data_IF_016001652794
#
_entry.id   IF_016001652794
#
_cell.length_a   1.000
_cell.length_b   1.000
_cell.length_c   1.000
_cell.angle_alpha   90.00
_cell.angle_beta   90.00
_cell.angle_gamma   90.00
#
_symmetry.space_group_name_H-M   'P 1'
#
loop_
_entity.id
_entity.type
_entity.pdbx_description
1 polymer ?
#
# COMPACT_ATOMS: atom_id res chain seq x y z
N UNK A 1 -10.61 8.43 7.55
CA UNK A 1 -10.16 7.17 7.22
C UNK A 1 -9.07 6.79 6.25
N UNK A 2 -7.96 6.09 6.28
CA UNK A 2 -7.03 6.30 5.33
C UNK A 2 -6.91 5.82 4.43
N UNK A 3 -7.18 6.73 3.01
CA UNK A 3 -7.31 6.10 2.01
C UNK A 3 -5.80 6.02 1.40
N UNK A 4 -5.72 4.62 0.88
CA UNK A 4 -4.09 3.85 0.61
C UNK A 4 -4.88 3.81 -1.13
N UNK A 5 -3.83 4.28 -2.26
CA UNK A 5 -4.52 3.99 -3.60
C UNK A 5 -3.13 3.41 -4.11
N UNK A 6 -3.27 2.60 -4.85
CA UNK A 6 -2.22 1.60 -5.70
C UNK A 6 -1.79 2.66 -7.03
N UNK A 7 -0.65 3.36 -7.09
CA UNK A 7 0.01 4.06 -7.92
C UNK A 7 0.91 3.82 -9.08
N UNK A 8 1.23 4.18 -10.32
CA UNK A 8 2.22 3.74 -10.88
C UNK A 8 3.32 4.97 -11.27
N UNK A 9 4.71 4.82 -11.24
CA UNK A 9 5.30 5.70 -11.33
C UNK A 9 6.18 5.30 -12.47
N UNK A 10 6.57 6.06 -13.55
CA UNK A 10 7.68 5.56 -14.73
C UNK A 10 8.67 5.48 -14.45
N UNK A 11 9.55 4.67 -14.62
CA UNK A 11 11.27 4.24 -14.05
C UNK A 11 11.97 4.21 -15.61
N UNK A 12 12.66 3.62 -14.88
CA UNK A 12 14.01 3.27 -16.21
C UNK A 12 13.51 2.18 -17.08
N UNK A 13 13.99 2.36 -18.77
CA UNK A 13 13.74 1.03 -19.29
C UNK A 13 12.70 0.47 -19.89
N UNK A 14 11.14 1.32 -20.15
CA UNK A 14 10.24 0.97 -20.44
C UNK A 14 9.44 0.51 -19.05
N UNK A 15 10.07 0.68 -17.84
CA UNK A 15 9.35 0.43 -16.84
C UNK A 15 8.24 1.23 -16.24
N UNK A 16 7.49 0.78 -15.36
CA UNK A 16 6.38 1.48 -14.69
C UNK A 16 6.48 0.98 -13.25
N UNK A 17 6.93 1.25 -12.04
CA UNK A 17 7.05 0.73 -10.99
C UNK A 17 5.68 0.91 -10.34
N UNK A 18 5.26 0.31 -8.96
CA UNK A 18 4.24 0.59 -8.49
C UNK A 18 4.58 0.67 -7.11
N UNK A 19 3.45 1.50 -6.27
CA UNK A 19 3.77 1.77 -4.66
C UNK A 19 2.40 1.92 -4.58
N UNK A 20 2.08 2.30 -3.09
CA UNK A 20 0.81 2.87 -2.75
C UNK A 20 0.90 4.44 -1.93
N UNK A 21 0.17 5.11 -2.23
CA UNK A 21 -0.01 6.34 -1.90
C UNK A 21 -1.55 6.45 -0.75
N UNK A 22 -1.16 6.10 0.68
CA UNK A 22 -1.48 6.50 2.54
C UNK A 22 -1.72 7.84 2.42
N UNK A 23 -3.14 8.25 2.57
CA UNK A 23 -3.61 9.76 2.86
C UNK A 23 -4.79 9.52 4.25
N UNK A 24 -4.55 10.05 5.78
CA UNK A 24 -2.93 11.13 6.12
C UNK A 24 -2.16 9.58 5.83
N UNK A 25 -0.64 10.05 5.74
CA UNK A 25 0.37 9.26 5.93
C UNK A 25 0.40 8.50 7.14
N UNK A 26 0.66 6.96 7.01
CA UNK A 26 0.70 6.60 8.10
C UNK A 26 2.34 6.20 8.82
N UNK A 27 1.56 6.52 10.26
CA UNK A 27 2.71 6.65 11.57
C UNK A 27 3.60 5.45 11.55
N UNK A 28 4.83 5.20 11.31
CA UNK A 28 5.01 4.01 11.75
C UNK A 28 6.18 4.27 13.31
N UNK A 29 5.30 3.23 14.10
CA UNK A 29 5.89 3.57 15.82
C UNK A 29 7.72 2.44 15.87
N UNK A 30 8.34 2.36 14.94
CA UNK A 30 9.91 2.01 15.05
C UNK A 30 10.68 2.72 14.91
N UNK A 31 10.23 2.81 13.63
CA UNK A 31 11.17 4.42 13.21
C UNK A 31 10.87 5.82 13.34
N UNK A 32 9.51 6.26 14.44
CA UNK A 32 8.98 7.00 14.70
C UNK A 32 8.80 8.28 13.47
N UNK A 33 8.52 7.86 12.07
CA UNK A 33 8.16 8.77 10.89
C UNK A 33 6.41 8.50 10.89
N UNK A 34 6.36 9.08 9.96
CA UNK A 34 5.13 9.22 8.85
C UNK A 34 5.53 8.31 7.58
N UNK A 35 4.89 7.37 7.18
CA UNK A 35 5.13 7.29 5.49
C UNK A 35 3.97 7.33 5.10
N UNK A 36 4.09 8.26 3.88
CA UNK A 36 3.33 8.47 2.97
C UNK A 36 2.93 6.79 1.95
N UNK A 37 4.47 6.97 0.56
CA UNK A 37 4.65 6.23 -0.11
C UNK A 37 5.19 5.04 0.03
N UNK A 38 4.36 3.80 0.18
CA UNK A 38 5.00 2.63 -0.19
C UNK A 38 5.27 1.88 -0.74
N UNK A 39 6.70 1.75 -1.64
CA UNK A 39 6.96 1.19 -2.83
C UNK A 39 6.75 -0.36 -2.61
N UNK A 40 6.46 -1.12 -3.67
CA UNK A 40 5.71 -2.40 -3.71
C UNK A 40 7.25 -3.08 -4.02
N UNK A 41 7.90 -3.10 -5.11
CA UNK A 41 9.52 -2.95 -5.37
C UNK A 41 8.84 -3.99 -6.35
N UNK A 42 7.54 -3.92 -7.28
CA UNK A 42 6.92 -4.58 -8.29
C UNK A 42 7.41 -3.29 -9.89
N UNK A 43 7.10 -4.36 -10.67
CA UNK A 43 7.33 -3.35 -12.12
C UNK A 43 6.70 -3.69 -13.06
N UNK A 44 5.59 -3.31 -13.80
CA UNK A 44 5.05 -3.53 -15.23
C UNK A 44 6.25 -3.39 -16.41
N UNK A 45 5.35 -4.02 -17.47
CA UNK A 45 6.33 -3.58 -19.16
C UNK A 45 5.32 -2.17 -19.28
N UNK A 46 6.09 -0.91 -19.53
CA UNK A 46 5.56 0.41 -19.82
C UNK A 46 4.24 -0.31 -21.24
N UNK A 47 5.02 -1.02 -22.38
CA UNK A 47 4.98 -1.09 -23.75
C UNK A 47 5.30 -2.44 -23.18
N UNK A 48 4.10 -3.55 -23.37
CA UNK A 48 4.39 -4.86 -23.18
C UNK A 48 4.31 -5.49 -24.54
N UNK A 49 5.18 -6.07 -25.49
CA UNK A 49 5.32 -6.61 -26.47
C UNK A 49 5.29 -8.26 -26.87
N UNK A 50 4.88 -8.90 -25.73
CA UNK A 50 4.82 -10.12 -25.76
C UNK A 50 3.75 -10.63 -25.33
N UNK A 51 2.90 -11.99 -25.30
CA UNK A 51 1.79 -12.23 -24.68
C UNK A 51 2.37 -12.70 -23.04
N UNK A 52 3.78 -12.98 -22.66
CA UNK A 52 4.39 -13.29 -21.51
C UNK A 52 4.70 -11.87 -20.84
N UNK A 53 4.32 -11.16 -20.86
CA UNK A 53 4.91 -9.66 -20.63
C UNK A 53 3.51 -8.77 -20.27
N UNK A 54 2.38 -9.28 -20.70
CA UNK A 54 1.22 -8.97 -20.86
C UNK A 54 0.77 -9.69 -19.56
N UNK A 55 0.92 -11.56 -19.68
CA UNK A 55 0.67 -11.89 -18.20
C UNK A 55 0.90 -11.51 -16.96
N UNK A 56 2.62 -10.95 -17.23
CA UNK A 56 3.71 -10.49 -16.31
C UNK A 56 2.79 -9.33 -15.58
N UNK A 57 2.09 -8.47 -16.70
CA UNK A 57 1.52 -7.48 -15.82
C UNK A 57 0.31 -7.61 -15.37
N UNK A 58 -0.89 -8.58 -15.92
CA UNK A 58 -1.60 -8.61 -15.17
C UNK A 58 -1.45 -9.44 -13.94
N UNK A 59 -0.72 -10.25 -13.67
CA UNK A 59 -0.35 -10.87 -12.30
C UNK A 59 0.20 -10.09 -11.63
N UNK A 60 0.53 -9.03 -12.38
CA UNK A 60 1.61 -7.69 -11.02
C UNK A 60 0.71 -7.20 -10.60
N UNK A 61 -0.41 -6.92 -11.35
CA UNK A 61 -1.34 -6.12 -10.58
C UNK A 61 -2.02 -6.30 -10.13
N UNK A 62 -2.70 -7.73 -10.29
CA UNK A 62 -3.35 -8.22 -8.82
C UNK A 62 -2.97 -8.52 -7.86
N UNK A 63 -1.77 -8.82 -8.00
CA UNK A 63 -0.78 -8.73 -6.44
C UNK A 63 -0.75 -7.89 -5.65
N UNK A 64 -0.31 -6.60 -6.86
CA UNK A 64 -0.08 -4.65 -5.87
C UNK A 64 -1.47 -5.06 -5.24
N UNK A 65 -2.61 -5.01 -5.95
CA UNK A 65 -3.88 -4.70 -5.20
C UNK A 65 -4.05 -5.65 -4.38
N UNK A 66 -3.76 -7.37 -4.30
CA UNK A 66 -3.66 -8.04 -2.83
C UNK A 66 -2.82 -7.07 -1.64
N UNK A 67 -1.66 -6.62 -2.06
CA UNK A 67 -0.86 -5.77 -1.12
C UNK A 67 -1.64 -4.64 -1.02
N UNK A 68 -2.63 -3.87 -1.23
CA UNK A 68 -3.54 -2.70 -1.20
C UNK A 68 -4.01 -3.08 -0.20
N UNK A 69 -5.10 -4.27 0.23
CA UNK A 69 -5.88 -4.62 0.44
C UNK A 69 -5.76 -5.31 2.06
N UNK A 70 -3.96 -5.95 1.65
CA UNK A 70 -3.52 -5.99 2.79
C UNK A 70 -3.14 -5.24 3.85
N UNK A 71 -2.69 -4.34 3.49
CA UNK A 71 -2.28 -2.76 3.92
C UNK A 71 -3.74 -2.07 4.64
N UNK A 72 -4.72 -2.29 3.56
CA UNK A 72 -5.82 -1.59 4.21
C UNK A 72 -6.57 -2.04 5.50
N UNK A 73 -6.24 -3.19 5.89
CA UNK A 73 -6.58 -4.56 6.77
C UNK A 73 -6.15 -4.16 7.95
N UNK A 74 -4.18 -4.21 7.54
CA UNK A 74 -3.68 -3.87 9.07
C UNK A 74 -4.23 -2.16 9.39
N UNK A 75 -3.97 -1.25 8.42
CA UNK A 75 -4.09 0.27 8.94
C UNK A 75 -5.57 0.18 10.04
N UNK A 76 -6.58 -0.75 9.64
CA UNK A 76 -7.89 -0.57 10.36
C UNK A 76 -8.00 -1.13 11.23
N UNK A 77 -6.98 -2.88 11.49
CA UNK A 77 -7.39 -3.50 12.89
C UNK A 77 -6.48 -2.31 14.02
N UNK A 78 -5.17 -1.41 13.47
CA UNK A 78 -4.52 -0.77 14.42
C UNK A 78 -5.07 0.48 14.86
N UNK A 79 -6.39 0.85 13.91
CA UNK A 79 -7.20 1.88 14.41
C UNK A 79 -8.47 1.20 15.58
N UNK A 80 -8.71 0.17 15.55
CA UNK A 80 -9.64 -0.51 15.90
C UNK A 80 -8.76 -0.41 17.43
N UNK A 81 -7.69 -1.47 17.33
CA UNK A 81 -6.89 -1.71 18.89
C UNK A 81 -6.92 -0.44 19.67
N UNK A 82 -6.55 1.05 18.68
CA UNK A 82 -6.06 2.15 19.23
C UNK A 82 -7.16 2.36 20.17
N UNK A 83 -8.41 2.39 18.77
CA UNK A 83 -9.94 2.59 19.95
C UNK A 83 -10.14 2.30 21.15
N UNK A 84 -9.90 1.12 21.24
CA UNK A 84 -10.25 0.07 22.39
C UNK A 84 -8.73 0.07 23.75
N UNK A 85 -8.01 0.31 23.61
CA UNK A 85 -7.14 1.03 24.31
C UNK A 85 -7.26 1.99 24.87
N UNK A 86 -7.62 3.68 23.69
CA UNK A 86 -7.87 4.43 24.41
C UNK A 86 -9.43 4.60 25.47
N UNK A 87 -9.93 3.87 24.94
CA UNK A 87 -11.52 4.04 26.00
C UNK A 87 -11.12 3.24 27.53
N UNK A 88 -10.05 2.23 27.06
CA UNK A 88 -9.97 1.78 28.22
C UNK A 88 -9.17 2.69 29.55
N UNK A 89 -8.23 3.41 28.26
CA UNK A 89 -7.41 4.42 30.16
C UNK A 89 -8.61 5.53 29.77
N UNK A 90 -9.34 5.91 29.80
CA UNK A 90 -10.02 6.63 29.57
C UNK A 90 -11.50 6.88 30.54
N UNK A 91 -11.19 5.49 31.12
CA UNK A 91 -12.21 5.20 32.07
C UNK A 91 -14.01 5.05 31.48
N UNK A 92 -14.00 4.96 30.43
CA UNK A 92 -15.02 5.13 29.84
C UNK A 92 -15.88 3.68 29.25
N UNK A 93 -15.82 2.56 30.67
CA UNK A 93 -16.69 1.60 30.24
C UNK A 93 -17.34 1.01 31.21
#
# INVERSE_FOLDING_TARGET
>A
MTLIKLRKKPAAKNTVRLYLDAYPPIYDPLTGKSQRKFYLKLFLYRMPKSQIEKKHNDQTLFLAENLRVKMMLEVYNDRISNKLRMSILSGNY
#
